data_IF_146854755612
#
_entry.id   IF_146854755612
#
_cell.length_a   1.000
_cell.length_b   1.000
_cell.length_c   1.000
_cell.angle_alpha   90.00
_cell.angle_beta   90.00
_cell.angle_gamma   90.00
#
_symmetry.space_group_name_H-M   'P 1'
#
loop_
_entity.id
_entity.type
_entity.pdbx_description
1 polymer ?
#
# COMPACT_ATOMS: atom_id res chain seq x y z
N UNK A 1 21.00 3.11 21.14
CA UNK A 1 20.40 2.51 20.86
C UNK A 1 18.57 3.32 21.27
N UNK A 2 18.06 3.43 20.06
CA UNK A 2 16.99 4.85 20.41
C UNK A 2 15.83 3.96 21.34
N UNK A 3 15.28 4.39 22.74
CA UNK A 3 13.90 3.56 23.55
C UNK A 3 13.14 3.88 22.62
N UNK A 4 12.69 2.81 22.30
CA UNK A 4 11.25 2.14 21.66
C UNK A 4 9.86 2.93 22.39
N UNK A 5 9.58 4.19 21.69
CA UNK A 5 8.81 4.80 22.13
C UNK A 5 7.50 4.20 22.80
N UNK A 6 7.29 4.27 24.00
CA UNK A 6 5.98 3.48 24.84
C UNK A 6 4.75 4.23 23.98
N UNK A 7 4.66 4.72 23.14
CA UNK A 7 3.38 4.80 22.58
C UNK A 7 3.13 4.79 21.31
N UNK A 8 2.20 4.37 21.14
CA UNK A 8 1.56 3.53 19.29
C UNK A 8 1.70 4.72 18.80
N UNK A 9 1.72 4.63 17.49
CA UNK A 9 1.72 5.77 16.41
C UNK A 9 0.02 6.05 16.13
N UNK A 10 -0.70 5.31 16.63
CA UNK A 10 -2.02 5.78 16.79
C UNK A 10 -2.74 6.59 17.37
N UNK A 11 -2.08 6.26 19.10
CA UNK A 11 -1.94 7.49 20.19
C UNK A 11 -1.29 8.74 19.82
N UNK A 12 -0.18 8.38 19.52
CA UNK A 12 1.01 9.53 18.36
C UNK A 12 -0.13 10.75 18.07
N UNK A 13 -0.76 10.41 16.63
CA UNK A 13 -1.27 10.73 16.06
C UNK A 13 -2.62 11.58 16.45
N UNK A 14 -3.10 11.10 17.47
CA UNK A 14 -4.49 11.34 18.10
C UNK A 14 -4.04 12.71 18.88
N UNK A 15 -3.32 12.72 19.55
CA UNK A 15 -2.81 13.70 20.37
C UNK A 15 -2.22 15.10 19.48
N UNK A 16 -1.85 14.72 18.61
CA UNK A 16 -0.64 16.01 17.32
C UNK A 16 -2.13 16.13 16.74
N UNK A 17 -2.94 15.33 16.25
CA UNK A 17 -4.39 16.24 15.82
C UNK A 17 -5.48 16.82 16.95
N UNK A 18 -5.22 16.73 17.84
CA UNK A 18 -6.27 17.22 19.31
C UNK A 18 -5.20 18.93 19.58
N UNK A 19 -3.83 18.77 18.97
CA UNK A 19 -3.27 20.26 19.21
C UNK A 19 -3.63 21.10 18.63
N UNK A 20 -3.13 20.11 17.13
CA UNK A 20 -3.70 21.33 15.35
C UNK A 20 -5.02 22.08 15.80
N UNK A 21 -6.00 21.16 15.73
CA UNK A 21 -7.09 21.65 15.33
C UNK A 21 -7.31 22.15 16.91
N UNK A 22 -6.84 22.64 18.12
CA UNK A 22 -6.71 23.37 19.35
C UNK A 22 -8.09 22.84 20.43
N UNK A 23 -8.40 21.96 19.66
CA UNK A 23 -9.77 21.14 20.67
C UNK A 23 -9.49 21.49 22.02
N UNK A 24 -8.38 21.92 22.86
CA UNK A 24 -8.17 21.79 24.41
C UNK A 24 -6.67 22.53 24.30
N UNK A 25 -7.15 23.61 25.76
CA UNK A 25 -5.28 24.06 25.84
C UNK A 25 -4.64 23.06 26.02
N UNK A 26 -2.82 22.98 25.85
CA UNK A 26 -2.25 22.09 25.65
C UNK A 26 -1.78 21.45 27.02
N UNK A 27 -1.90 22.52 27.75
CA UNK A 27 -1.86 21.88 29.49
C UNK A 27 -2.65 20.39 29.63
N UNK A 28 -3.99 20.93 29.13
CA UNK A 28 -5.03 20.00 29.74
C UNK A 28 -4.89 18.09 28.89
N UNK A 29 -4.50 19.04 27.49
CA UNK A 29 -4.61 17.65 26.80
C UNK A 29 -2.81 16.59 27.14
N UNK A 30 -2.25 17.88 28.05
CA UNK A 30 -1.07 17.06 28.11
C UNK A 30 -1.12 16.18 29.58
N UNK A 31 -1.87 16.54 30.48
CA UNK A 31 -2.49 15.48 31.53
C UNK A 31 -3.27 14.58 30.86
N UNK A 32 -3.97 15.00 30.31
CA UNK A 32 -5.45 13.79 29.82
C UNK A 32 -4.59 12.58 28.69
N UNK A 33 -3.05 12.81 28.22
CA UNK A 33 -2.27 11.58 27.58
C UNK A 33 -1.12 11.60 28.02
N UNK A 34 -1.21 12.03 29.21
CA UNK A 34 0.41 11.72 29.75
C UNK A 34 1.93 11.92 29.28
N UNK A 35 1.49 12.90 28.37
CA UNK A 35 2.91 13.40 27.65
C UNK A 35 3.14 14.35 28.00
N UNK A 36 4.79 14.86 28.01
CA UNK A 36 5.19 15.98 28.38
C UNK A 36 5.72 16.91 26.83
N UNK A 37 5.18 18.35 27.21
CA UNK A 37 4.69 19.28 26.44
C UNK A 37 6.08 19.56 25.47
N UNK A 38 7.17 19.05 25.94
CA UNK A 38 8.15 19.20 24.64
C UNK A 38 8.41 18.26 23.43
N UNK A 39 7.92 17.00 23.96
CA UNK A 39 7.25 15.58 23.50
C UNK A 39 6.35 15.81 22.49
N UNK A 40 5.14 16.70 22.69
CA UNK A 40 4.48 16.96 21.98
C UNK A 40 4.77 18.04 20.75
N UNK A 41 5.76 19.18 21.38
CA UNK A 41 5.99 19.84 20.20
C UNK A 41 6.85 19.51 19.35
N UNK A 42 7.85 18.42 19.61
CA UNK A 42 8.63 17.70 18.48
C UNK A 42 7.39 17.06 17.72
N UNK A 43 6.58 16.15 18.25
CA UNK A 43 5.79 15.58 17.61
C UNK A 43 5.02 16.14 16.29
N UNK A 44 4.70 17.15 16.49
CA UNK A 44 3.72 18.21 16.14
C UNK A 44 4.51 18.57 14.71
N UNK A 45 5.74 18.87 14.89
CA UNK A 45 6.86 19.54 13.72
C UNK A 45 7.32 18.08 13.27
N UNK A 46 7.40 16.95 13.90
CA UNK A 46 7.97 15.75 13.15
C UNK A 46 6.45 15.33 11.77
N UNK A 47 5.43 15.21 12.82
CA UNK A 47 4.12 15.02 11.21
C UNK A 47 4.17 15.23 10.04
N UNK A 48 4.31 16.51 9.93
CA UNK A 48 3.93 17.33 8.74
C UNK A 48 5.13 17.50 7.61
N UNK A 49 6.51 16.65 8.26
CA UNK A 49 7.57 16.14 7.95
C UNK A 49 7.76 15.04 7.45
N UNK A 50 7.27 14.03 8.13
CA UNK A 50 7.30 12.78 7.70
C UNK A 50 5.69 12.30 6.94
N UNK A 51 4.78 13.39 6.70
CA UNK A 51 3.90 13.26 6.04
C UNK A 51 4.13 13.43 4.58
N UNK A 52 4.69 14.84 4.32
CA UNK A 52 5.28 14.95 3.57
C UNK A 52 6.75 14.13 2.76
N UNK A 53 7.63 13.74 3.74
CA UNK A 53 8.43 12.44 3.28
C UNK A 53 7.10 11.29 2.95
N UNK A 54 6.74 10.82 3.18
CA UNK A 54 5.46 9.18 2.77
C UNK A 54 4.75 9.72 1.27
N UNK A 55 4.78 11.15 1.11
CA UNK A 55 3.78 11.12 0.24
C UNK A 55 4.56 11.60 -1.25
N UNK A 56 6.05 11.81 -1.36
CA UNK A 56 7.11 12.14 -2.07
C UNK A 56 7.59 10.94 -2.26
N UNK A 57 7.78 9.59 -1.08
CA UNK A 57 7.63 8.51 -1.66
C UNK A 57 6.86 7.71 -2.20
N UNK A 58 5.52 7.95 -2.08
CA UNK A 58 4.63 7.11 -2.89
C UNK A 58 4.74 7.31 -3.87
N UNK A 59 4.78 8.13 -4.87
CA UNK A 59 5.15 8.75 -6.48
C UNK A 59 5.92 7.58 -6.75
N UNK A 60 6.67 7.37 -6.18
CA UNK A 60 7.95 5.88 -6.73
C UNK A 60 7.31 4.62 -6.88
N UNK A 61 6.53 4.68 -5.92
CA UNK A 61 5.61 3.09 -5.69
C UNK A 61 4.83 2.15 -6.43
N UNK A 62 4.18 3.24 -6.89
CA UNK A 62 2.75 2.93 -8.20
C UNK A 62 2.83 2.64 -9.10
N UNK A 63 4.46 3.08 -9.24
CA UNK A 63 4.57 2.86 -11.36
C UNK A 63 5.45 1.55 -11.86
N UNK A 64 6.37 1.17 -10.86
CA UNK A 64 6.64 -0.24 -11.48
C UNK A 64 5.40 -1.45 -11.47
N UNK A 65 4.97 -1.59 -10.34
CA UNK A 65 3.61 -2.43 -10.00
C UNK A 65 2.67 -2.29 -11.31
N UNK A 66 2.00 -1.71 -11.20
CA UNK A 66 1.16 -1.16 -12.33
C UNK A 66 1.72 -1.45 -14.46
N UNK A 67 2.70 -0.91 -14.10
CA UNK A 67 3.61 -1.42 -15.32
C UNK A 67 3.61 -3.29 -15.40
N UNK A 68 4.42 -3.77 -14.39
CA UNK A 68 4.12 -4.62 -14.69
C UNK A 68 2.37 -5.78 -14.59
N UNK A 69 2.02 -5.53 -13.83
CA UNK A 69 0.31 -5.78 -14.22
C UNK A 69 -0.24 -5.63 -15.83
N UNK A 70 0.35 -4.79 -16.25
CA UNK A 70 -0.18 -4.50 -17.74
C UNK A 70 0.83 -5.12 -18.45
N UNK A 71 2.01 -5.42 -18.36
CA UNK A 71 2.83 -6.08 -19.15
C UNK A 71 2.17 -7.77 -19.13
N UNK A 72 1.94 -7.93 -18.05
CA UNK A 72 1.10 -9.51 -17.99
C UNK A 72 -0.15 -9.60 -18.75
N UNK A 73 -1.17 -8.78 -18.85
CA UNK A 73 -2.27 -8.54 -19.08
C UNK A 73 -1.87 -8.74 -20.94
N UNK A 74 -1.04 -8.10 -21.05
CA UNK A 74 -0.64 -8.00 -22.63
C UNK A 74 -0.30 -9.11 -23.38
N UNK A 75 0.56 -9.75 -22.48
CA UNK A 75 1.12 -11.03 -22.83
C UNK A 75 -0.11 -12.36 -22.90
N UNK A 76 -0.47 -12.34 -21.71
CA UNK A 76 -2.14 -13.17 -21.61
C UNK A 76 -2.72 -12.53 -22.93
N UNK A 77 -3.75 -11.56 -23.45
CA UNK A 77 -4.33 -11.47 -24.30
C UNK A 77 -3.48 -11.70 -25.82
N UNK A 78 -2.09 -11.44 -25.89
CA UNK A 78 -1.38 -12.02 -27.10
C UNK A 78 -1.10 -13.24 -27.40
N UNK A 79 -0.95 -14.38 -26.13
CA UNK A 79 -1.25 -15.79 -26.06
C UNK A 79 -2.15 -16.50 -26.07
N UNK A 80 -3.76 -15.64 -25.72
CA UNK A 80 -5.01 -16.23 -26.37
C UNK A 80 -4.83 -15.70 -27.52
N UNK A 81 -4.85 -15.02 -28.20
CA UNK A 81 -4.89 -14.51 -29.92
C UNK A 81 -4.22 -15.24 -30.60
N UNK A 82 -3.04 -15.85 -29.92
CA UNK A 82 -2.06 -16.79 -30.98
C UNK A 82 -2.88 -18.46 -30.82
N UNK A 83 -3.03 -18.48 -29.56
CA UNK A 83 -3.93 -19.87 -29.17
C UNK A 83 -5.64 -19.98 -29.97
N UNK A 84 -6.11 -19.18 -30.25
CA UNK A 84 -7.34 -18.97 -30.83
C UNK A 84 -7.09 -18.99 -32.47
N UNK A 85 -6.22 -18.47 -32.88
CA UNK A 85 -5.59 -18.80 -34.62
C UNK A 85 -5.10 -19.86 -34.94
N UNK A 86 -4.07 -20.77 -33.90
CA UNK A 86 -3.41 -21.48 -33.78
C UNK A 86 -5.00 -23.33 -34.14
N UNK A 87 -5.93 -22.61 -33.12
CA UNK A 87 -6.77 -23.43 -33.10
C UNK A 87 -7.74 -23.52 -34.25
N UNK A 88 -8.04 -22.48 -34.69
CA UNK A 88 -8.87 -22.13 -35.71
C UNK A 88 -7.83 -22.76 -37.10
N UNK A 89 -6.89 -22.68 -37.49
CA UNK A 89 -5.87 -23.77 -38.52
C UNK A 89 -6.00 -25.22 -38.25
N UNK A 90 -5.59 -25.39 -36.75
CA UNK A 90 -5.25 -26.67 -36.51
C UNK A 90 -6.12 -27.61 -36.80
N UNK A 91 -7.36 -27.21 -37.03
CA UNK A 91 -8.67 -28.54 -37.89
C UNK A 91 -8.69 -29.58 -36.34
N UNK A 92 -9.34 -29.36 -35.68
CA UNK A 92 -9.89 -30.50 -34.66
C UNK A 92 -9.18 -32.13 -34.40
N UNK A 93 -8.29 -31.62 -33.87
CA UNK A 93 -7.50 -33.33 -34.17
C UNK A 93 -6.49 -33.02 -32.27
N UNK A 94 -6.79 -31.86 -31.48
CA UNK A 94 -6.12 -32.05 -30.10
C UNK A 94 -6.93 -31.64 -29.26
N UNK A 95 -8.35 -31.39 -29.26
CA UNK A 95 -9.06 -30.87 -28.34
C UNK A 95 -9.12 -31.78 -27.46
N UNK A 96 -9.11 -33.56 -27.70
CA UNK A 96 -9.45 -34.68 -26.57
C UNK A 96 -8.43 -34.21 -25.34
N UNK A 97 -7.00 -33.80 -25.55
CA UNK A 97 -6.27 -33.98 -24.74
C UNK A 97 -5.96 -33.29 -23.62
N UNK A 98 -6.59 -31.95 -23.60
CA UNK A 98 -5.94 -31.01 -22.41
C UNK A 98 -7.12 -30.23 -21.83
N UNK A 99 -8.99 -31.41 -21.69
CA UNK A 99 -9.61 -30.91 -20.64
C UNK A 99 -9.19 -30.73 -19.34
N UNK A 100 -8.03 -31.18 -19.07
CA UNK A 100 -7.55 -31.15 -17.42
C UNK A 100 -6.18 -29.88 -17.07
N UNK A 101 -6.14 -29.20 -17.87
CA UNK A 101 -5.49 -28.25 -17.48
C UNK A 101 -6.29 -27.03 -16.79
N UNK A 102 -6.51 -27.14 -16.04
CA UNK A 102 -7.08 -26.56 -14.67
C UNK A 102 -5.68 -25.88 -13.96
N UNK A 103 -5.48 -24.19 -14.89
CA UNK A 103 -5.03 -23.35 -14.04
C UNK A 103 -5.27 -23.29 -13.24
N UNK A 104 -4.52 -23.97 -11.88
CA UNK A 104 -4.90 -23.48 -9.99
C UNK A 104 -4.03 -22.41 -9.65
N UNK A 105 -4.10 -21.44 -10.19
CA UNK A 105 -3.96 -20.02 -9.56
C UNK A 105 -3.77 -20.66 -8.28
N UNK A 106 -1.87 -20.53 -7.54
CA UNK A 106 -1.93 -20.64 -6.43
C UNK A 106 -2.07 -19.40 -5.54
N UNK A 107 -3.10 -19.20 -4.68
CA UNK A 107 -3.27 -17.98 -3.71
C UNK A 107 -2.20 -17.86 -2.96
N UNK A 108 -1.34 -16.74 -2.74
CA UNK A 108 -0.30 -16.54 -1.52
C UNK A 108 -0.33 -15.21 -1.27
#
# INVERSE_FOLDING_TARGET
>A
MAKVSEFSPKHRSQEVLALIRREEPGSVLARRFGVSEPTRYRWRDEFPANGKAALATRKSAGQPKARHIYERERIIGDLTIAYLVAATFAGDSQSDQLSGVVLEIPVN
#
